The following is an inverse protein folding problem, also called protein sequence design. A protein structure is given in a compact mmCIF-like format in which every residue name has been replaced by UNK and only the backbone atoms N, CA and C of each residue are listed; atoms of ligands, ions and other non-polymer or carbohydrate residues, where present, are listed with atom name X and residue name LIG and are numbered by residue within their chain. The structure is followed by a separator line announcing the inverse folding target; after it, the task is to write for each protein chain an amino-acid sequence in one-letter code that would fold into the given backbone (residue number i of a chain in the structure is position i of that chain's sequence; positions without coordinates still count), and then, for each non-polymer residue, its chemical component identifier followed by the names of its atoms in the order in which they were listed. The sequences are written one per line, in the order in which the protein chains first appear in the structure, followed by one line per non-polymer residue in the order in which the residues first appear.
data_IF_420129964979
#
_entry.id   IF_420129964979
#
_cell.length_a   1.000
_cell.length_b   1.000
_cell.length_c   1.000
_cell.angle_alpha   90.00
_cell.angle_beta   90.00
_cell.angle_gamma   90.00
#
_symmetry.space_group_name_H-M   'P 1'
#
loop_
_entity.id
_entity.type
_entity.pdbx_description
1 polymer ?
#
# COMPACT_ATOMS: atom_id res chain seq x y z
N UNK A 1 5.44 13.49 -10.94
CA UNK A 1 5.40 13.28 -12.36
C UNK A 1 4.89 11.84 -12.19
N UNK A 2 3.99 11.63 -13.35
CA UNK A 2 3.16 10.12 -12.89
C UNK A 2 3.74 9.42 -14.44
N UNK A 3 4.55 7.46 -14.26
CA UNK A 3 4.39 7.11 -15.09
C UNK A 3 3.36 6.02 -14.93
N UNK A 4 3.08 5.13 -15.84
CA UNK A 4 2.35 4.31 -16.61
C UNK A 4 3.57 3.13 -17.23
N UNK A 5 3.20 1.60 -16.48
CA UNK A 5 3.80 0.86 -17.20
C UNK A 5 2.86 -0.28 -17.27
N UNK A 6 2.29 -0.33 -18.76
CA UNK A 6 1.40 -1.35 -19.43
C UNK A 6 2.39 -2.41 -20.15
N UNK A 7 1.41 -3.50 -20.04
CA UNK A 7 1.84 -5.06 -20.82
C UNK A 7 0.80 -6.25 -20.72
N UNK A 8 1.34 -7.02 -21.53
CA UNK A 8 0.69 -9.03 -21.24
C UNK A 8 0.38 -8.88 -20.21
N UNK A 9 -0.29 -9.71 -19.44
CA UNK A 9 -0.28 -10.49 -18.22
C UNK A 9 0.93 -11.70 -18.25
N UNK A 10 1.81 -11.79 -17.40
CA UNK A 10 3.18 -12.34 -16.76
C UNK A 10 4.61 -11.71 -18.07
N UNK A 11 4.47 -10.13 -18.39
CA UNK A 11 5.22 -9.69 -19.11
C UNK A 11 6.49 -9.34 -18.28
N UNK A 12 6.52 -9.37 -16.66
CA UNK A 12 7.18 -8.45 -15.38
C UNK A 12 6.81 -7.56 -15.76
N UNK A 13 5.91 -6.83 -15.37
CA UNK A 13 5.35 -6.02 -14.84
C UNK A 13 5.85 -5.66 -13.52
N UNK A 14 4.72 -6.55 -12.50
CA UNK A 14 5.33 -7.06 -11.02
C UNK A 14 7.22 -7.07 -10.73
N UNK A 15 7.48 -7.96 -11.15
CA UNK A 15 8.86 -8.22 -11.75
C UNK A 15 10.07 -6.71 -11.66
N UNK A 16 9.50 -6.14 -12.36
CA UNK A 16 9.85 -4.42 -12.81
C UNK A 16 9.90 -3.44 -11.26
N UNK A 17 8.95 -3.29 -10.91
CA UNK A 17 8.94 -3.25 -9.14
C UNK A 17 9.43 -3.69 -8.42
N UNK A 18 9.64 -4.71 -8.17
CA UNK A 18 10.54 -6.00 -7.74
C UNK A 18 12.05 -5.53 -7.89
N UNK A 19 12.31 -5.53 -9.04
CA UNK A 19 13.62 -4.80 -9.19
C UNK A 19 14.24 -3.36 -8.84
N UNK A 20 12.76 -2.39 -8.71
CA UNK A 20 13.26 -0.80 -8.72
C UNK A 20 13.22 -0.96 -6.92
N UNK A 21 12.47 -2.24 -6.46
CA UNK A 21 12.70 -2.43 -4.59
C UNK A 21 14.15 -3.04 -4.37
N UNK A 22 15.06 -3.15 -4.81
CA UNK A 22 15.82 -4.26 -4.64
C UNK A 22 15.56 -5.83 -4.36
N UNK A 23 14.36 -6.09 -3.85
CA UNK A 23 13.82 -7.66 -4.08
C UNK A 23 14.80 -8.72 -5.29
N UNK A 24 14.82 -7.94 -6.05
CA UNK A 24 15.45 -9.17 -7.62
C UNK A 24 16.62 -8.18 -7.51
N UNK A 25 17.71 -8.98 -7.46
CA UNK A 25 19.16 -8.39 -7.79
C UNK A 25 19.39 -8.04 -9.88
N UNK A 26 19.92 -6.98 -9.67
CA UNK A 26 19.81 -6.66 -11.01
C UNK A 26 21.45 -7.37 -11.82
N UNK A 27 21.16 -8.06 -12.38
CA UNK A 27 22.25 -9.07 -13.32
C UNK A 27 23.17 -8.17 -13.96
N UNK A 28 22.89 -7.00 -14.66
CA UNK A 28 24.05 -6.22 -15.78
C UNK A 28 23.23 -4.83 -15.67
N UNK A 29 24.06 -3.91 -15.84
CA UNK A 29 23.97 -2.50 -16.46
C UNK A 29 23.89 -1.96 -14.56
N UNK A 30 23.29 -0.72 -14.44
CA UNK A 30 22.99 0.37 -13.28
C UNK A 30 21.56 0.47 -13.09
N UNK A 31 21.28 0.80 -12.09
CA UNK A 31 20.16 1.41 -11.49
C UNK A 31 20.35 2.88 -10.41
N UNK A 32 20.52 3.90 -10.23
CA UNK A 32 20.66 4.79 -9.46
C UNK A 32 19.45 5.35 -8.91
N UNK A 33 18.81 5.17 -7.30
CA UNK A 33 17.38 5.31 -6.80
C UNK A 33 17.50 6.29 -5.97
N UNK A 34 17.03 7.61 -5.88
CA UNK A 34 17.23 8.77 -5.49
C UNK A 34 15.87 8.75 -4.55
N UNK A 35 15.89 8.86 -3.07
CA UNK A 35 14.90 9.02 -1.91
C UNK A 35 14.33 7.85 -1.22
N UNK A 36 13.48 8.26 -0.29
CA UNK A 36 12.42 7.06 0.10
C UNK A 36 11.59 6.57 -1.34
N UNK A 37 11.26 5.40 -0.97
CA UNK A 37 10.07 4.88 -1.74
C UNK A 37 9.00 3.99 -0.55
N UNK A 38 7.49 3.69 -1.00
CA UNK A 38 6.69 3.01 -0.69
C UNK A 38 6.00 2.30 -1.89
N UNK A 39 5.42 0.99 -1.10
CA UNK A 39 5.08 0.15 -1.83
C UNK A 39 3.60 -0.21 -2.16
N UNK A 40 2.82 -0.18 -2.86
CA UNK A 40 1.50 -0.90 -2.61
C UNK A 40 1.53 -2.07 -3.64
N UNK A 41 1.20 -3.76 -2.84
CA UNK A 41 1.28 -4.59 -3.64
C UNK A 41 0.07 -5.29 -4.68
N UNK A 42 0.12 -5.76 -5.61
CA UNK A 42 -0.91 -6.35 -6.15
C UNK A 42 -1.80 -7.23 -5.35
N UNK A 43 -1.19 -8.12 -4.41
CA UNK A 43 -1.79 -8.90 -2.99
C UNK A 43 -1.04 -8.29 -2.14
N UNK A 44 -2.30 -7.50 -1.20
CA UNK A 44 -1.89 -6.65 -0.23
C UNK A 44 -1.43 -7.84 1.01
N UNK A 45 -0.21 -7.44 1.73
CA UNK A 45 -0.44 -8.50 3.20
C UNK A 45 -0.40 -7.43 3.87
N UNK A 46 -1.21 -7.58 5.78
CA UNK A 46 -1.47 -6.79 6.57
C UNK A 46 -0.93 -7.54 8.07
N UNK A 47 -0.52 -6.56 8.65
CA UNK A 47 -0.02 -7.14 10.09
C UNK A 47 -1.51 -7.49 10.70
N UNK A 48 -1.54 -8.78 11.26
CA UNK A 48 -2.27 -8.94 12.56
C UNK A 48 -2.14 -7.62 13.75
N UNK A 49 -2.58 -6.38 13.70
CA UNK A 49 -2.96 -5.60 14.36
C UNK A 49 -4.11 -4.88 13.90
N UNK A 50 -4.14 -3.40 14.42
CA UNK A 50 -5.32 -2.51 14.02
C UNK A 50 -4.74 -2.04 12.63
N UNK A 51 -6.36 -1.59 12.22
CA UNK A 51 -6.11 -1.16 10.93
C UNK A 51 -5.46 -0.13 10.94
N UNK A 52 -5.55 0.97 11.80
CA UNK A 52 -4.70 2.28 12.46
C UNK A 52 -2.81 1.69 12.75
N UNK A 53 -2.54 0.64 12.95
CA UNK A 53 -0.78 0.11 12.80
C UNK A 53 -0.48 -0.30 11.44
N UNK A 54 -1.37 -0.76 10.82
CA UNK A 54 -1.48 -1.19 9.26
C UNK A 54 -1.45 -0.38 8.23
N UNK A 55 -2.25 1.07 8.77
CA UNK A 55 -1.65 2.50 8.07
C UNK A 55 -0.40 2.91 8.25
N UNK A 56 -0.20 2.74 9.53
CA UNK A 56 0.91 3.99 10.19
C UNK A 56 2.00 3.51 9.94
N UNK A 57 1.96 2.14 10.38
CA UNK A 57 3.43 0.72 9.82
C UNK A 57 4.54 1.45 10.59
N UNK A 58 4.39 1.78 11.62
CA UNK A 58 5.80 1.60 12.73
C UNK A 58 5.98 3.32 12.52
N UNK A 59 5.64 4.44 11.68
CA UNK A 59 5.74 5.72 11.43
C UNK A 59 4.66 6.45 12.91
N UNK A 60 5.29 7.80 13.50
CA UNK A 60 4.77 8.43 14.37
C UNK A 60 2.80 8.44 13.87
N UNK A 61 2.01 8.55 14.85
CA UNK A 61 1.18 9.45 14.34
C UNK A 61 0.47 10.44 14.28
N UNK A 62 0.32 11.10 12.80
CA UNK A 62 -0.44 12.33 12.67
C UNK A 62 -1.23 12.85 12.58
N UNK A 63 -2.87 13.21 13.42
CA UNK A 63 -3.96 13.18 12.98
C UNK A 63 -4.29 13.63 11.83
N UNK A 64 -3.85 14.82 11.41
CA UNK A 64 -4.65 15.59 10.44
C UNK A 64 -4.17 14.75 9.72
N UNK A 65 -2.75 14.62 8.82
CA UNK A 65 -2.51 13.84 8.30
C UNK A 65 -3.01 12.54 7.53
N UNK A 66 -3.76 11.23 8.76
CA UNK A 66 -4.17 10.14 8.93
C UNK A 66 -5.77 10.69 8.57
N UNK A 67 -6.39 12.15 9.14
CA UNK A 67 -7.46 12.09 8.41
C UNK A 67 -7.70 12.36 6.66
N UNK A 68 -6.15 12.83 6.30
CA UNK A 68 -6.76 13.14 5.09
C UNK A 68 -6.69 11.42 4.04
N UNK A 69 -4.96 10.90 4.66
CA UNK A 69 -5.14 9.60 4.30
C UNK A 69 -6.66 8.94 4.06
N UNK A 70 -6.71 8.54 5.29
CA UNK A 70 -8.80 7.75 5.40
C UNK A 70 -9.29 8.86 4.04
N UNK A 71 -9.51 9.67 3.90
CA UNK A 71 -10.41 10.33 2.94
C UNK A 71 -10.31 10.21 1.70
N UNK A 72 -8.60 10.52 0.85
CA UNK A 72 -8.39 10.23 -0.07
C UNK A 72 -8.06 8.77 -1.14
N UNK A 73 -8.27 7.94 -0.02
CA UNK A 73 -8.13 6.40 0.22
C UNK A 73 -9.04 5.92 0.06
N UNK A 74 -10.62 6.43 0.34
CA UNK A 74 -11.79 6.19 0.52
C UNK A 74 -12.10 5.18 1.44
N UNK A 75 -11.77 4.97 2.67
CA UNK A 75 -11.92 4.04 3.97
C UNK A 75 -12.80 4.35 5.01
N UNK A 76 -13.47 5.83 5.32
CA UNK A 76 -14.35 6.45 5.94
C UNK A 76 -15.61 5.79 6.03
N UNK A 77 -15.95 5.35 4.90
CA UNK A 77 -17.25 4.14 5.05
C UNK A 77 -17.05 3.21 5.52
N UNK A 78 -15.51 2.50 5.29
CA UNK A 78 -15.15 0.98 5.89
C UNK A 78 -15.20 1.20 7.45
N UNK A 79 -14.91 2.09 7.88
CA UNK A 79 -14.38 2.69 9.19
C UNK A 79 -16.18 2.79 10.15
N UNK A 80 -16.96 3.26 9.69
CA UNK A 80 -18.06 3.41 10.32
C UNK A 80 -18.72 2.29 10.17
N UNK A 81 -18.46 0.95 9.38
CA UNK A 81 -19.39 -0.02 9.56
C UNK A 81 -18.32 -1.12 10.43
N UNK A 82 -16.51 -0.71 10.70
CA UNK A 82 -16.03 -1.59 11.32
C UNK A 82 -16.13 -1.20 12.76
N UNK A 83 -16.54 -2.43 14.53
CA UNK A 83 -17.16 -2.39 15.36
C UNK A 83 -16.41 -1.03 16.06
N UNK A 84 -14.88 -1.15 16.01
CA UNK A 84 -14.36 -0.02 16.90
C UNK A 84 -13.47 0.98 15.57
N UNK A 85 -14.00 0.97 14.82
CA UNK A 85 -13.05 2.04 13.28
C UNK A 85 -11.93 2.05 13.07
N UNK A 86 -11.11 2.85 13.58
CA UNK A 86 -9.98 2.11 13.06
C UNK A 86 -9.24 2.04 13.78
N UNK A 87 -9.33 1.14 15.11
CA UNK A 87 -8.71 0.79 15.88
C UNK A 87 -9.41 -0.87 16.07
N UNK A 88 -10.02 -1.18 15.27
CA UNK A 88 -10.47 -3.04 14.89
C UNK A 88 -9.30 -3.80 14.72
N UNK A 89 -9.30 -4.72 15.18
CA UNK A 89 -7.99 -5.83 14.51
C UNK A 89 -8.72 -6.45 13.68
N UNK A 90 -7.81 -6.21 12.38
CA UNK A 90 -8.33 -6.84 11.05
C UNK A 90 -8.10 -8.53 10.87
N UNK A 91 -7.41 -9.24 12.18
CA UNK A 91 -7.06 -10.71 12.33
C UNK A 91 -5.74 -11.08 10.99
N UNK A 92 -5.18 -11.93 11.43
CA UNK A 92 -3.94 -12.42 10.42
C UNK A 92 -4.15 -12.48 9.11
N UNK A 93 -3.37 -11.88 8.40
CA UNK A 93 -3.69 -11.46 6.99
C UNK A 93 -5.00 -10.54 6.50
N UNK A 94 -5.64 -9.78 7.54
CA UNK A 94 -6.91 -9.53 7.19
C UNK A 94 -7.65 -9.75 7.22
N UNK A 95 -7.73 -11.15 7.86
CA UNK A 95 -9.11 -12.18 7.21
C UNK A 95 -10.62 -11.29 7.37
N UNK A 96 -10.71 -10.54 8.23
CA UNK A 96 -11.55 -9.94 9.07
C UNK A 96 -12.20 -8.48 7.56
N UNK A 97 -11.41 -8.16 6.68
CA UNK A 97 -11.45 -7.19 5.30
C UNK A 97 -11.62 -8.27 3.87
N UNK A 98 -12.75 -7.27 2.93
CA UNK A 98 -12.84 -7.86 1.65
C UNK A 98 -11.75 -7.85 0.71
N UNK A 99 -11.42 -7.82 -0.50
CA UNK A 99 -10.67 -7.52 -0.82
C UNK A 99 -9.89 -6.17 -1.36
N UNK A 100 -11.16 -5.66 -1.93
CA UNK A 100 -11.07 -4.52 -2.06
C UNK A 100 -10.43 -3.61 -0.81
N UNK A 101 -11.09 -3.53 0.55
CA UNK A 101 -10.37 -2.94 1.91
C UNK A 101 -8.76 -3.37 2.03
N UNK A 102 -8.49 -4.36 1.40
CA UNK A 102 -6.98 -4.84 2.00
C UNK A 102 -6.47 -3.94 0.95
N UNK A 103 -6.42 -4.06 -0.47
CA UNK A 103 -5.97 -2.79 -1.26
C UNK A 103 -6.09 -1.24 -0.55
N UNK A 104 -6.84 -0.85 -0.23
CA UNK A 104 -7.16 0.39 0.14
C UNK A 104 -6.23 0.51 1.36
N UNK A 105 -6.47 -0.41 2.36
CA UNK A 105 -5.40 -0.47 3.86
C UNK A 105 -4.28 0.12 2.85
N UNK A 106 -3.43 -0.96 1.67
CA UNK A 106 -2.27 -0.94 1.46
C UNK A 106 -2.02 0.19 1.06
N UNK A 107 -2.82 0.35 0.29
CA UNK A 107 -2.37 1.80 -0.77
C UNK A 107 -2.39 3.01 0.36
N UNK A 108 -3.50 3.09 1.91
CA UNK A 108 -3.33 4.11 2.37
C UNK A 108 -1.81 4.38 3.30
N UNK A 109 -1.56 3.13 3.67
CA UNK A 109 0.08 2.54 4.14
C UNK A 109 1.16 3.50 3.08
N UNK A 110 0.81 2.85 1.82
CA UNK A 110 1.88 3.63 1.11
C UNK A 110 2.10 5.23 1.07
N UNK A 111 0.70 5.86 0.78
CA UNK A 111 0.41 7.19 1.19
C UNK A 111 1.29 7.78 1.93
N UNK A 112 0.57 7.03 3.59
CA UNK A 112 0.97 7.54 4.71
C UNK A 112 2.25 8.04 5.01
N UNK A 113 3.44 6.99 4.29
CA UNK A 113 4.35 6.69 4.71
C UNK A 113 5.49 8.10 3.75
N UNK A 114 4.73 8.81 3.13
CA UNK A 114 5.34 10.31 3.21
C UNK A 114 6.23 10.04 2.14
N UNK A 115 6.71 8.99 1.29
CA UNK A 115 7.98 8.72 0.30
C UNK A 115 8.00 9.16 -0.97
N UNK A 116 8.82 9.54 -1.44
CA UNK A 116 9.48 10.18 -2.46
C UNK A 116 8.97 9.92 -3.83
N UNK A 117 9.22 8.67 -3.74
CA UNK A 117 8.44 7.64 -5.11
C UNK A 117 7.90 6.45 -4.34
N UNK A 118 6.36 6.43 -5.08
CA UNK A 118 5.13 5.51 -4.36
C UNK A 118 4.96 4.59 -5.41
N UNK A 119 5.15 3.25 -5.54
CA UNK A 119 4.88 2.71 -6.63
C UNK A 119 3.66 1.63 -6.11
N UNK A 120 2.83 1.65 -7.03
CA UNK A 120 1.51 1.01 -7.10
C UNK A 120 1.35 -0.26 -8.40
N UNK A 121 1.01 -1.36 -7.56
CA UNK A 121 1.06 -2.87 -8.17
C UNK A 121 -0.15 -3.18 -8.40
N UNK A 122 -1.16 -2.75 -9.64
CA UNK A 122 -2.18 -2.85 -10.13
C UNK A 122 -3.31 -2.70 -8.77
N UNK A 123 -3.11 -1.17 -8.52
CA UNK A 123 -4.21 -0.44 -7.45
C UNK A 123 -5.61 -0.63 -7.47
N UNK A 124 -5.66 -0.65 -8.92
CA UNK A 124 -7.32 -0.69 -9.37
C UNK A 124 -7.93 -1.93 -9.67
N UNK A 125 -7.59 -3.05 -8.97
CA UNK A 125 -8.02 -4.52 -9.65
C UNK A 125 -9.28 -4.56 -8.49
N UNK A 126 -9.42 -4.61 -7.76
CA UNK A 126 -9.89 -5.09 -5.99
C UNK A 126 -11.04 -3.71 -5.96
N UNK A 127 -11.40 -2.77 -6.56
CA UNK A 127 -12.25 -1.94 -6.42
C UNK A 127 -13.91 -1.97 -6.88
#
# INVERSE_FOLDING_TARGET
MLVGVVGRIGAGKTSLLNGILGEIPLKSGSMDIKGSMSYAAQQPWLLNNTLQENITFGKPMKSERYKEVLSVCQLERDLELFPAGDQTEIGENGINLSGGQKARVSLARAVYSNANIILLDDPLSAV
#
